data_IF_470966043597
#
_entry.id   IF_470966043597
#
_cell.length_a   1.000
_cell.length_b   1.000
_cell.length_c   1.000
_cell.angle_alpha   90.00
_cell.angle_beta   90.00
_cell.angle_gamma   90.00
#
_symmetry.space_group_name_H-M   'P 1'
#
loop_
_entity.id
_entity.type
_entity.pdbx_description
1 polymer ?
#
# COMPACT_ATOMS: atom_id res chain seq x y z
N UNK A 1 -16.70 -3.44 -8.13
CA UNK A 1 -16.49 -2.41 -8.67
C UNK A 1 -14.79 -2.63 -9.00
N UNK A 2 -14.25 -1.04 -9.79
CA UNK A 2 -12.65 -1.24 -10.30
C UNK A 2 -12.16 -1.84 -9.34
N UNK A 3 -11.93 -1.30 -8.15
CA UNK A 3 -11.02 -1.62 -7.21
C UNK A 3 -10.67 -2.79 -6.72
N UNK A 4 -11.94 -3.51 -6.92
CA UNK A 4 -12.38 -4.83 -6.32
C UNK A 4 -11.19 -6.23 -6.76
N UNK A 5 -11.77 -5.78 -8.52
CA UNK A 5 -11.06 -6.07 -10.14
C UNK A 5 -9.89 -6.11 -9.64
N UNK A 6 -9.17 -4.65 -9.36
CA UNK A 6 -7.71 -4.55 -9.42
C UNK A 6 -6.65 -5.27 -8.52
N UNK A 7 -8.10 -5.19 -7.59
CA UNK A 7 -7.11 -6.64 -6.36
C UNK A 7 -6.85 -7.43 -6.20
N UNK A 8 -8.32 -8.08 -7.24
CA UNK A 8 -8.09 -9.27 -7.86
C UNK A 8 -7.55 -9.43 -8.55
N UNK A 9 -6.96 -8.87 -9.49
CA UNK A 9 -5.94 -8.85 -10.73
C UNK A 9 -4.54 -9.13 -9.74
N UNK A 10 -4.33 -8.41 -9.25
CA UNK A 10 -3.07 -8.80 -8.42
C UNK A 10 -3.03 -9.79 -7.78
N UNK A 11 -4.01 -10.45 -6.94
CA UNK A 11 -4.14 -11.09 -6.08
C UNK A 11 -3.82 -12.65 -6.83
N UNK A 12 -4.26 -12.37 -8.50
CA UNK A 12 -3.91 -13.73 -9.32
C UNK A 12 -2.59 -13.95 -9.91
N UNK A 13 -2.19 -12.90 -9.93
CA UNK A 13 -0.79 -12.86 -10.56
C UNK A 13 -0.05 -13.02 -9.23
N UNK A 14 -0.14 -13.01 -8.08
CA UNK A 14 0.87 -13.27 -6.77
C UNK A 14 0.50 -15.21 -6.61
N UNK A 15 -1.00 -15.38 -6.90
CA UNK A 15 -1.25 -16.65 -7.01
C UNK A 15 -0.48 -17.60 -8.28
N UNK A 16 -0.46 -17.07 -9.23
CA UNK A 16 0.50 -17.50 -10.32
C UNK A 16 1.75 -17.76 -10.05
N UNK A 17 2.49 -16.90 -9.18
CA UNK A 17 3.68 -16.98 -8.58
C UNK A 17 4.11 -17.96 -7.84
N UNK A 18 3.23 -17.86 -6.93
CA UNK A 18 3.48 -19.01 -5.57
C UNK A 18 3.22 -20.18 -6.41
N UNK A 19 1.93 -20.26 -7.19
CA UNK A 19 2.48 -21.92 -7.78
C UNK A 19 3.49 -22.38 -8.84
N UNK A 20 4.33 -21.20 -9.44
CA UNK A 20 5.47 -21.60 -9.93
C UNK A 20 6.37 -20.94 -9.07
N UNK A 21 6.77 -21.06 -7.81
CA UNK A 21 7.71 -20.65 -7.24
C UNK A 21 9.05 -21.53 -7.26
N UNK A 22 8.87 -22.56 -7.45
CA UNK A 22 10.13 -23.69 -7.79
C UNK A 22 10.79 -23.03 -9.15
N UNK A 23 9.95 -23.02 -10.19
CA UNK A 23 10.48 -22.69 -11.44
C UNK A 23 11.04 -21.51 -11.26
N UNK A 24 10.88 -20.32 -10.77
CA UNK A 24 11.49 -19.11 -10.61
C UNK A 24 11.95 -19.04 -9.36
N UNK A 25 12.62 -19.73 -8.89
CA UNK A 25 13.36 -19.76 -7.32
C UNK A 25 12.80 -18.55 -6.62
N UNK A 26 11.79 -18.51 -6.46
CA UNK A 26 10.55 -17.24 -5.60
C UNK A 26 10.93 -18.39 -4.45
N UNK A 27 10.67 -17.65 -3.29
CA UNK A 27 10.40 -17.43 -1.81
C UNK A 27 9.21 -16.86 -1.57
N UNK A 28 7.80 -17.98 -1.52
CA UNK A 28 6.49 -17.31 -1.79
C UNK A 28 6.37 -16.80 -0.18
N UNK A 29 7.07 -16.93 0.41
CA UNK A 29 7.25 -16.12 2.02
C UNK A 29 7.47 -14.55 2.05
N UNK A 30 8.29 -14.35 1.14
CA UNK A 30 8.93 -12.97 0.90
C UNK A 30 8.09 -12.30 -0.51
N UNK A 31 7.28 -12.34 -0.70
CA UNK A 31 6.44 -11.74 -1.44
C UNK A 31 5.97 -9.90 -1.35
N UNK A 32 6.60 -9.03 -1.88
CA UNK A 32 6.06 -8.10 -1.61
C UNK A 32 5.51 -7.39 -2.47
N UNK A 33 4.32 -6.97 -2.46
CA UNK A 33 3.34 -6.10 -3.61
C UNK A 33 3.92 -4.40 -3.73
N UNK A 34 4.44 -4.04 -4.67
CA UNK A 34 4.41 -2.36 -5.05
C UNK A 34 3.31 -1.88 -6.24
N UNK A 35 3.36 -0.30 -5.68
CA UNK A 35 2.36 -0.13 -6.74
C UNK A 35 2.68 1.92 -6.74
N UNK A 36 2.23 2.00 -7.88
CA UNK A 36 1.77 4.09 -8.01
C UNK A 36 0.54 3.90 -8.14
N UNK A 37 0.39 5.19 -7.72
CA UNK A 37 -0.89 6.06 -7.84
C UNK A 37 -2.38 5.07 -8.12
N UNK A 38 -2.88 4.71 -9.15
CA UNK A 38 -3.95 3.94 -9.62
C UNK A 38 -3.36 2.18 -9.20
N UNK A 39 -2.06 2.14 -9.65
CA UNK A 39 -1.14 0.80 -9.40
C UNK A 39 -1.10 0.74 -7.14
N UNK A 40 -1.38 1.51 -6.70
CA UNK A 40 -0.92 1.86 -5.44
C UNK A 40 -1.84 1.68 -4.74
N UNK A 41 -3.21 2.06 -5.17
CA UNK A 41 -4.46 2.03 -4.80
C UNK A 41 -4.57 0.25 -5.11
N UNK A 42 -4.59 -0.25 -5.89
CA UNK A 42 -4.75 -1.94 -6.49
C UNK A 42 -3.79 -2.36 -5.74
N UNK A 43 -2.85 -2.42 -5.23
CA UNK A 43 -1.77 -3.38 -4.09
C UNK A 43 -2.07 -3.17 -2.36
N UNK A 44 -2.72 -2.15 -2.16
CA UNK A 44 -3.49 -1.48 -1.08
C UNK A 44 -4.11 -2.09 -1.08
N UNK A 45 -5.13 -2.23 -1.97
CA UNK A 45 -6.84 -2.99 -1.08
C UNK A 45 -6.61 -4.73 -1.67
N UNK A 46 -4.92 -5.03 -2.48
CA UNK A 46 -5.13 -6.32 -2.43
C UNK A 46 -4.78 -7.38 -1.19
N UNK A 47 -3.70 -6.20 -0.48
CA UNK A 47 -3.12 -6.59 0.94
C UNK A 47 -4.10 -6.77 1.67
N UNK A 48 -5.09 -5.60 2.47
CA UNK A 48 -5.85 -5.35 3.01
C UNK A 48 -7.45 -5.48 3.18
N UNK A 49 -8.06 -5.87 1.41
CA UNK A 49 -9.11 -6.04 1.21
C UNK A 49 -9.21 -7.35 1.44
N UNK A 50 -9.49 -8.43 2.24
CA UNK A 50 -9.57 -10.34 2.08
C UNK A 50 -10.43 -10.68 1.37
N UNK A 51 -11.75 -9.86 1.28
CA UNK A 51 -12.60 -10.80 0.43
C UNK A 51 -12.08 -10.83 -0.91
N UNK A 52 -11.05 -9.83 -1.66
CA UNK A 52 -10.50 -9.69 -2.99
C UNK A 52 -9.39 -11.02 -3.08
N UNK A 53 -8.67 -11.75 -1.58
CA UNK A 53 -7.57 -12.64 -1.73
C UNK A 53 -8.97 -14.47 -1.81
N UNK A 54 -10.02 -14.40 -1.62
CA UNK A 54 -10.50 -15.88 -1.35
C UNK A 54 -10.94 -16.57 -2.39
N UNK A 55 -10.42 -17.72 -1.94
CA UNK A 55 -10.20 -19.36 -3.14
C UNK A 55 -9.50 -18.42 -4.59
N UNK A 56 -8.23 -17.21 -4.15
CA UNK A 56 -7.38 -17.23 -5.34
C UNK A 56 -6.30 -17.15 -4.57
N UNK A 57 -5.71 -16.63 -3.46
CA UNK A 57 -4.51 -17.31 -2.28
C UNK A 57 -4.82 -18.22 -1.49
N UNK A 58 -3.87 -19.23 -1.31
CA UNK A 58 -3.96 -19.50 0.13
C UNK A 58 -4.52 -19.08 1.66
N UNK A 59 -5.57 -19.64 2.02
CA UNK A 59 -5.67 -19.27 3.11
C UNK A 59 -4.39 -18.71 4.29
N UNK A 60 -3.48 -19.24 4.32
CA UNK A 60 -2.42 -18.94 5.60
C UNK A 60 -1.78 -17.91 4.28
N UNK A 61 -1.41 -17.66 3.31
CA UNK A 61 -0.84 -16.55 3.16
C UNK A 61 -1.11 -15.55 3.26
N UNK A 62 0.37 -14.90 3.39
CA UNK A 62 0.39 -13.26 4.02
C UNK A 62 1.28 -12.43 2.88
N UNK A 63 0.97 -11.43 2.44
CA UNK A 63 2.53 -10.73 1.94
C UNK A 63 3.39 -10.22 2.89
N UNK A 64 4.64 -10.61 2.58
CA UNK A 64 5.55 -9.94 3.10
C UNK A 64 5.92 -8.48 3.12
N UNK A 65 5.34 -7.58 2.41
CA UNK A 65 5.37 -6.30 2.28
C UNK A 65 4.43 -5.57 1.37
N UNK A 66 4.10 -4.35 1.71
CA UNK A 66 3.39 -3.34 0.90
C UNK A 66 4.05 -1.87 0.59
N UNK A 67 4.31 -1.95 -1.18
CA UNK A 67 4.95 -0.64 -1.39
C UNK A 67 4.13 0.19 -2.04
N UNK A 68 3.53 1.72 -1.14
CA UNK A 68 2.23 2.30 -2.06
C UNK A 68 3.00 3.71 -2.05
N UNK A 69 3.25 3.73 -3.33
CA UNK A 69 3.73 5.78 -3.60
C UNK A 69 2.11 6.46 -4.55
N UNK A 70 1.92 6.82 -3.69
CA UNK A 70 0.63 7.92 -3.48
C UNK A 70 -0.74 7.31 -3.84
N UNK A 71 -0.74 6.57 -3.00
CA UNK A 71 -1.87 4.94 -3.06
C UNK A 71 -3.28 5.47 -1.90
N UNK A 72 -4.37 4.85 -2.24
CA UNK A 72 -5.04 5.17 -0.78
C UNK A 72 -6.39 4.31 -0.81
N UNK A 73 -6.29 3.39 0.51
CA UNK A 73 -7.35 2.32 0.44
C UNK A 73 -8.54 2.57 0.46
N UNK A 74 -9.93 2.09 0.14
CA UNK A 74 -11.39 1.80 0.26
C UNK A 74 -11.85 1.86 1.75
N UNK A 75 -11.20 1.23 2.28
CA UNK A 75 -12.11 1.03 4.31
C UNK A 75 -10.90 0.89 5.07
N UNK A 76 -10.48 1.74 6.05
CA UNK A 76 -9.24 1.66 6.72
C UNK A 76 -9.95 0.56 8.06
N UNK A 77 -11.34 0.33 8.02
CA UNK A 77 -11.36 -0.75 8.86
C UNK A 77 -11.08 -2.11 7.96
N UNK A 78 -10.22 -2.39 7.11
CA UNK A 78 -9.69 -3.53 6.84
C UNK A 78 -8.74 -3.62 7.55
N UNK A 79 -8.06 -2.92 7.93
CA UNK A 79 -6.72 -2.58 8.57
C UNK A 79 -6.68 -3.23 10.48
N UNK A 80 -6.77 -4.69 10.23
CA UNK A 80 -6.55 -5.08 11.70
C UNK A 80 -5.42 -5.64 12.13
N UNK A 81 -5.53 -5.82 13.50
CA UNK A 81 -4.21 -6.56 14.14
C UNK A 81 -3.88 -7.83 13.20
N UNK A 82 -4.87 -8.23 12.85
CA UNK A 82 -4.58 -9.80 11.99
C UNK A 82 -4.13 -9.42 10.82
N UNK A 83 -4.96 -8.55 10.12
CA UNK A 83 -4.31 -8.24 8.65
C UNK A 83 -3.58 -7.66 8.37
N UNK A 84 -3.00 -6.81 9.54
CA UNK A 84 -1.75 -5.70 8.91
C UNK A 84 -0.52 -6.14 8.13
N UNK A 85 -0.29 -5.67 6.88
CA UNK A 85 0.87 -6.36 6.47
C UNK A 85 1.73 -5.39 7.04
N UNK A 86 3.17 -5.29 6.86
CA UNK A 86 4.22 -4.81 6.58
C UNK A 86 4.31 -3.75 5.55
N UNK A 87 3.97 -2.20 5.93
CA UNK A 87 3.82 -1.00 4.66
C UNK A 87 4.34 0.07 4.87
N UNK A 88 5.15 0.21 3.29
CA UNK A 88 5.28 1.49 3.18
C UNK A 88 4.46 2.24 2.13
N UNK A 89 4.70 3.61 2.72
CA UNK A 89 3.45 4.54 2.46
C UNK A 89 4.47 6.19 1.58
N UNK A 90 4.46 6.12 0.69
CA UNK A 90 4.94 7.62 0.01
C UNK A 90 3.98 8.49 -0.14
N UNK A 91 3.83 9.56 0.11
CA UNK A 91 2.92 10.61 -0.31
C UNK A 91 2.81 12.24 -0.10
N UNK A 92 2.68 13.10 -0.92
CA UNK A 92 2.35 14.17 -1.43
C UNK A 92 1.77 14.78 -0.60
N UNK A 93 1.82 15.89 0.52
CA UNK A 93 0.51 16.70 1.12
C UNK A 93 -0.53 17.00 0.55
N UNK A 94 0.19 16.99 -1.40
CA UNK A 94 -0.75 18.59 -1.81
C UNK A 94 -1.10 17.64 -3.27
N UNK A 95 -1.29 16.21 -2.73
CA UNK A 95 -1.25 15.57 -3.81
C UNK A 95 -3.15 15.50 -4.32
N UNK A 96 -3.37 15.96 -5.36
CA UNK A 96 -4.79 16.52 -5.91
C UNK A 96 -5.80 15.37 -6.36
N UNK A 97 -4.83 14.41 -6.99
CA UNK A 97 -5.46 12.73 -7.70
C UNK A 97 -5.88 12.24 -6.43
N UNK A 98 -5.20 11.57 -5.77
CA UNK A 98 -5.17 10.67 -4.87
C UNK A 98 -5.51 11.06 -3.10
N UNK A 99 -6.14 11.26 -2.15
CA UNK A 99 -5.71 12.07 -0.83
C UNK A 99 -5.05 11.19 -0.14
N UNK A 100 -4.14 12.76 0.72
CA UNK A 100 -3.10 12.00 1.71
C UNK A 100 -3.55 11.69 2.62
N UNK A 101 -4.61 12.09 3.03
CA UNK A 101 -5.57 11.61 4.61
C UNK A 101 -6.93 11.29 3.92
N UNK A 102 -8.06 11.69 4.72
CA UNK A 102 -9.43 10.73 4.81
C UNK A 102 -10.07 11.78 3.78
N UNK A 103 -10.09 11.75 2.22
CA UNK A 103 -10.94 12.43 1.62
C UNK A 103 -11.39 11.98 0.26
N UNK A 104 -12.35 12.57 -0.24
CA UNK A 104 -12.85 11.99 -1.58
C UNK A 104 -11.87 11.92 -2.92
N UNK A 105 -11.64 11.15 -3.26
CA UNK A 105 -11.21 10.55 -4.67
C UNK A 105 -11.47 11.78 -5.70
N UNK A 106 -10.30 12.24 -5.73
CA UNK A 106 -9.73 13.74 -7.16
C UNK A 106 -11.00 14.58 -6.91
N UNK A 107 -11.22 14.64 -5.07
CA UNK A 107 -11.71 15.48 -4.23
C UNK A 107 -12.75 16.15 -5.19
N UNK A 108 -13.82 14.86 -5.45
CA UNK A 108 -15.08 14.93 -6.33
C UNK A 108 -16.18 15.49 -5.41
N UNK A 109 -17.16 16.61 -5.62
CA UNK A 109 -18.24 17.01 -4.55
C UNK A 109 -19.22 15.48 -4.63
N UNK A 110 -19.67 15.91 -3.15
CA UNK A 110 -20.59 14.92 -2.70
C UNK A 110 -21.76 14.49 -3.82
N UNK A 111 -22.18 15.64 -4.22
CA UNK A 111 -23.08 15.31 -5.03
C UNK A 111 -22.96 15.12 -6.67
N UNK A 112 -21.67 14.59 -6.66
CA UNK A 112 -21.32 14.07 -8.67
C UNK A 112 -21.19 12.97 -8.53
N UNK A 113 -21.26 12.00 -9.91
CA UNK A 113 -21.36 10.63 -10.12
C UNK A 113 -19.65 10.04 -9.48
N UNK A 114 -19.55 9.47 -8.91
CA UNK A 114 -18.18 9.14 -8.95
C UNK A 114 -17.61 9.63 -7.35
N UNK A 115 -18.41 10.05 -6.43
CA UNK A 115 -18.06 10.20 -5.66
C UNK A 115 -17.56 9.17 -4.48
N UNK A 116 -16.16 9.06 -3.92
CA UNK A 116 -16.10 8.12 -3.22
C UNK A 116 -15.00 9.02 -2.24
N UNK A 117 -15.09 7.86 -0.95
CA UNK A 117 -14.09 8.73 0.05
C UNK A 117 -13.40 7.76 0.20
N UNK A 118 -11.48 7.71 0.12
CA UNK A 118 -10.70 6.87 0.31
C UNK A 118 -9.79 7.64 1.71
N UNK A 119 -8.91 6.58 2.11
CA UNK A 119 -8.62 6.69 3.25
C UNK A 119 -6.80 6.64 2.88
N UNK A 120 -6.33 7.99 2.35
CA UNK A 120 -4.87 8.18 2.20
C UNK A 120 -3.74 7.38 2.67
N UNK A 121 -2.18 7.44 2.54
CA UNK A 121 -1.12 7.10 3.26
C UNK A 121 -1.40 7.87 4.51
N UNK A 122 -1.31 8.87 5.32
CA UNK A 122 -1.45 9.61 6.43
C UNK A 122 -2.28 8.40 7.15
N UNK A 123 -4.03 8.54 6.24
CA UNK A 123 -5.18 7.92 7.55
C UNK A 123 -4.71 6.57 7.58
N UNK A 124 -4.02 5.78 6.50
CA UNK A 124 -3.66 3.98 7.05
C UNK A 124 -2.38 4.27 8.11
N UNK A 125 -1.34 5.00 7.75
CA UNK A 125 -0.90 5.08 9.37
C UNK A 125 -0.95 5.26 10.36
N UNK A 126 -1.72 6.78 10.87
CA UNK A 126 -2.43 6.68 11.96
C UNK A 126 -3.08 5.72 12.63
N UNK A 127 -4.02 4.76 11.27
CA UNK A 127 -4.56 3.34 12.03
C UNK A 127 -3.34 2.36 12.33
N UNK A 128 -2.47 2.33 11.48
CA UNK A 128 -1.34 0.97 11.74
C UNK A 128 -1.35 1.40 13.40
N UNK A 129 -1.06 3.20 13.35
CA UNK A 129 -0.61 3.35 15.03
C UNK A 129 -1.01 2.96 16.16
N UNK A 130 -2.43 3.02 15.85
CA UNK A 130 -3.66 3.08 16.92
C UNK A 130 -3.78 1.42 17.39
N UNK A 131 -3.68 0.92 16.27
CA UNK A 131 -3.60 -0.81 16.76
C UNK A 131 -2.08 -0.99 16.94
N UNK A 132 -1.10 -0.75 17.31
CA UNK A 132 -0.33 -0.96 17.41
C UNK A 132 0.77 -1.58 16.44
N UNK A 133 0.67 -1.53 15.02
CA UNK A 133 1.21 -1.92 14.50
C UNK A 133 2.43 -1.22 13.21
N UNK A 134 3.53 -1.59 13.28
CA UNK A 134 4.22 -0.66 12.60
C UNK A 134 4.01 -0.20 11.18
N UNK A 135 4.96 0.84 10.66
CA UNK A 135 4.38 1.42 9.61
C UNK A 135 5.99 2.01 8.84
N UNK A 136 6.11 2.11 7.92
CA UNK A 136 6.88 3.06 7.09
C UNK A 136 6.33 3.99 6.38
N UNK A 137 6.66 5.20 6.54
CA UNK A 137 6.20 6.64 6.09
C UNK A 137 7.19 7.58 5.25
N UNK A 138 6.61 8.08 4.47
CA UNK A 138 7.55 9.19 3.25
C UNK A 138 6.68 10.32 3.31
N UNK A 139 6.64 11.58 4.18
CA UNK A 139 5.57 12.62 3.47
C UNK A 139 6.32 13.66 3.13
N UNK A 140 6.16 14.34 1.85
CA UNK A 140 6.75 15.58 1.52
C UNK A 140 5.73 16.93 1.88
N UNK A 141 5.69 17.83 2.44
CA UNK A 141 5.40 18.98 2.32
C UNK A 141 5.28 20.02 1.18
N UNK A 142 4.26 20.06 1.04
CA UNK A 142 3.88 20.80 -0.39
C UNK A 142 3.91 20.16 -1.89
N UNK A 143 4.07 18.61 -1.28
CA UNK A 143 4.45 18.37 -2.96
C UNK A 143 3.00 17.46 -3.21
N UNK A 144 2.78 17.27 -4.56
CA UNK A 144 1.49 16.95 -5.32
C UNK A 144 1.99 15.58 -5.55
N UNK A 145 1.00 14.86 -6.33
CA UNK A 145 1.00 13.78 -6.72
C UNK A 145 2.40 13.12 -7.43
N UNK A 146 3.55 13.62 -7.33
CA UNK A 146 4.79 13.16 -8.16
C UNK A 146 5.31 12.23 -7.17
N UNK A 147 5.04 11.99 -5.83
CA UNK A 147 5.44 10.98 -5.22
C UNK A 147 4.91 9.63 -5.42
N UNK A 148 4.30 9.78 -6.95
CA UNK A 148 3.47 8.39 -6.90
C UNK A 148 4.80 7.62 -7.98
N UNK A 149 5.93 8.15 -8.53
CA UNK A 149 7.19 7.90 -9.22
C UNK A 149 8.10 8.17 -8.71
N UNK A 150 8.48 9.46 -7.63
CA UNK A 150 9.51 9.85 -6.85
C UNK A 150 9.93 8.71 -5.78
N UNK A 151 9.80 7.71 -5.45
CA UNK A 151 10.61 6.84 -4.89
C UNK A 151 11.22 5.92 -5.66
N UNK A 152 10.94 5.66 -7.04
CA UNK A 152 11.83 5.05 -7.45
C UNK A 152 13.26 5.57 -8.31
N UNK A 153 13.06 7.22 -8.39
CA UNK A 153 14.23 7.69 -8.95
C UNK A 153 15.92 7.72 -8.01
N UNK A 154 16.66 7.86 -8.46
CA UNK A 154 18.11 7.30 -7.84
C UNK A 154 18.18 8.22 -6.58
N UNK A 155 17.78 9.10 -6.36
CA UNK A 155 17.99 10.15 -5.08
C UNK A 155 16.88 9.81 -4.07
N UNK A 156 15.94 8.74 -4.61
CA UNK A 156 15.27 8.84 -3.31
C UNK A 156 15.35 7.30 -3.28
N UNK A 157 15.55 6.13 -4.07
CA UNK A 157 15.55 4.44 -4.23
C UNK A 157 15.68 4.13 -2.64
N UNK A 158 16.70 4.52 -2.23
CA UNK A 158 17.45 4.32 -0.83
C UNK A 158 16.08 4.01 0.47
N UNK A 159 15.02 4.81 0.35
CA UNK A 159 13.95 4.57 0.52
C UNK A 159 12.92 3.35 0.96
N UNK A 160 13.05 2.88 -0.04
CA UNK A 160 12.37 1.55 -0.39
C UNK A 160 13.88 0.78 0.07
N UNK A 161 14.80 0.79 -0.23
CA UNK A 161 16.17 0.06 0.22
C UNK A 161 16.22 -0.45 1.62
N UNK A 162 15.79 1.01 2.28
CA UNK A 162 15.93 0.99 3.61
C UNK A 162 14.83 -0.16 4.49
N UNK A 163 13.50 0.50 4.13
CA UNK A 163 12.22 -0.30 4.43
C UNK A 163 12.24 -1.88 3.89
N UNK A 164 12.71 -2.55 2.79
CA UNK A 164 13.16 -4.00 2.21
C UNK A 164 14.04 -4.55 3.51
N UNK A 165 15.42 -4.05 3.47
CA UNK A 165 16.48 -4.58 4.43
C UNK A 165 16.07 -4.73 5.94
N UNK A 166 15.55 -3.49 6.58
CA UNK A 166 15.00 -3.73 8.00
C UNK A 166 13.56 -3.94 7.82
N UNK A 167 12.75 -3.61 7.49
CA UNK A 167 11.70 -4.10 7.93
C UNK A 167 10.58 -5.15 7.43
N UNK A 168 10.65 -5.29 6.27
CA UNK A 168 11.04 -6.99 5.24
C UNK A 168 11.38 -8.25 5.78
N UNK A 169 13.06 -7.76 5.69
CA UNK A 169 14.14 -8.86 5.39
C UNK A 169 14.56 -9.13 6.91
N UNK A 170 14.85 -8.19 7.74
CA UNK A 170 15.29 -8.33 9.13
C UNK A 170 14.22 -8.07 10.14
N UNK A 171 12.79 -7.81 9.64
CA UNK A 171 11.53 -8.04 10.76
C UNK A 171 11.87 -6.72 11.65
N UNK A 172 12.56 -5.53 11.79
CA UNK A 172 12.77 -4.42 12.59
C UNK A 172 10.86 -4.29 12.71
N UNK A 173 10.29 -4.35 14.20
CA UNK A 173 9.08 -3.66 14.03
C UNK A 173 8.95 -2.03 14.46
N UNK A 174 9.67 -1.41 13.76
CA UNK A 174 9.43 -0.13 14.25
C UNK A 174 8.24 0.35 12.77
N UNK A 175 8.37 1.81 13.70
CA UNK A 175 7.28 2.84 13.00
C UNK A 175 8.48 4.38 12.88
N UNK A 176 8.58 4.29 11.66
CA UNK A 176 8.74 5.58 10.62
C UNK A 176 8.37 6.09 10.09
N UNK A 177 8.55 7.63 10.48
CA UNK A 177 7.92 8.68 9.57
C UNK A 177 8.67 9.95 9.30
N UNK A 178 9.22 9.52 8.22
CA UNK A 178 10.32 10.70 7.94
C UNK A 178 9.66 11.95 7.10
N UNK A 179 9.59 13.30 6.70
CA UNK A 179 9.14 14.60 6.81
C UNK A 179 10.37 14.72 5.63
N UNK A 180 9.77 15.30 4.46
CA UNK A 180 10.51 16.71 3.31
C UNK A 180 9.75 17.38 3.60
N UNK A 181 10.79 18.74 3.31
CA UNK A 181 10.36 19.84 3.53
C UNK A 181 11.12 20.70 2.11
#
# INVERSE_FOLDING_TARGET
TTFAESARNVNQAVAYLIANAEKYNIDASKIVISGSSAGAEAVINAGYWKKTQENILPDDFKYAGIISMAGALLDENWITKESAVTTALFHGTCDNLVPYATAPHHYCNPDQPGFLTLFGSFAMAKKLESIGKPYFMVTDCGAGHEWNEKPIWAEYRYLIEDFLQKDVLNKANRSSHQIFR
#
